data_IF_807297949636
#
_entry.id   IF_807297949636
#
_cell.length_a   1.000
_cell.length_b   1.000
_cell.length_c   1.000
_cell.angle_alpha   90.00
_cell.angle_beta   90.00
_cell.angle_gamma   90.00
#
_symmetry.space_group_name_H-M   'P 1'
#
loop_
_entity.id
_entity.type
_entity.pdbx_description
1 polymer ?
#
# COMPACT_ATOMS: atom_id res chain seq x y z
N UNK A 1 -25.77 -12.05 -13.03
CA UNK A 1 -24.41 -12.23 -12.24
C UNK A 1 -23.86 -10.82 -12.13
N UNK A 2 -23.47 -10.27 -10.62
CA UNK A 2 -22.77 -8.90 -10.77
C UNK A 2 -21.91 -9.38 -11.12
N UNK A 3 -21.21 -8.18 -11.87
CA UNK A 3 -19.67 -7.94 -11.65
C UNK A 3 -19.40 -6.80 -11.13
N UNK A 4 -19.01 -6.25 -10.15
CA UNK A 4 -18.77 -5.31 -9.01
C UNK A 4 -17.85 -4.81 -9.80
N UNK A 5 -17.44 -3.51 -10.02
CA UNK A 5 -16.49 -2.91 -9.68
C UNK A 5 -16.82 -1.48 -8.73
N UNK A 6 -15.44 -1.57 -8.05
CA UNK A 6 -15.94 0.03 -6.85
C UNK A 6 -15.78 1.24 -7.47
N UNK A 7 -16.98 2.12 -7.22
CA UNK A 7 -16.68 3.57 -7.75
C UNK A 7 -16.14 3.97 -6.35
N UNK A 8 -15.56 5.21 -6.74
CA UNK A 8 -15.12 5.85 -5.64
C UNK A 8 -15.60 6.76 -4.95
N UNK A 9 -17.01 6.97 -5.47
CA UNK A 9 -18.10 7.90 -5.13
C UNK A 9 -18.77 7.41 -4.04
N UNK A 10 -19.14 5.35 -4.15
CA UNK A 10 -19.51 4.63 -3.36
C UNK A 10 -19.36 4.79 -1.76
N UNK A 11 -19.85 4.47 -1.13
CA UNK A 11 -19.86 4.09 0.23
C UNK A 11 -18.90 3.30 0.74
N UNK A 12 -18.27 3.87 1.88
CA UNK A 12 -17.47 2.71 2.22
C UNK A 12 -17.72 1.53 2.69
N UNK A 13 -16.53 0.09 1.87
CA UNK A 13 -17.01 -0.99 1.84
C UNK A 13 -16.67 -1.29 3.38
N UNK A 14 -17.86 -1.75 4.21
CA UNK A 14 -17.46 -2.05 5.86
C UNK A 14 -16.80 -3.72 5.34
N UNK A 15 -16.21 -4.04 6.71
CA UNK A 15 -16.02 -5.56 6.45
C UNK A 15 -17.09 -6.11 7.44
N UNK A 16 -17.54 -7.21 6.76
CA UNK A 16 -18.19 -8.25 7.49
C UNK A 16 -17.65 -9.79 8.47
N UNK A 17 -18.03 -10.28 9.06
CA UNK A 17 -18.70 -9.76 10.29
C UNK A 17 -18.29 -8.58 10.62
N UNK A 18 -18.58 -7.53 11.32
CA UNK A 18 -17.98 -6.09 12.01
C UNK A 18 -16.99 -6.56 12.96
N UNK A 19 -15.84 -6.32 12.75
CA UNK A 19 -15.34 -6.99 14.31
C UNK A 19 -15.88 -6.86 15.57
N UNK A 20 -15.91 -7.38 16.41
CA UNK A 20 -16.41 -7.36 17.38
C UNK A 20 -15.44 -5.97 18.29
N UNK A 21 -15.70 -5.11 18.99
CA UNK A 21 -15.10 -4.02 19.33
C UNK A 21 -14.47 -2.72 18.15
N UNK A 22 -14.75 -2.85 16.77
CA UNK A 22 -15.22 -2.03 15.85
C UNK A 22 -15.95 -0.89 16.02
N UNK A 23 -16.30 -0.68 17.32
CA UNK A 23 -16.10 1.01 17.46
C UNK A 23 -15.04 2.18 16.36
N UNK A 24 -15.89 2.90 15.95
CA UNK A 24 -15.16 3.62 14.64
C UNK A 24 -14.03 4.67 15.88
N UNK A 25 -13.17 4.44 15.87
CA UNK A 25 -12.34 4.61 16.79
C UNK A 25 -11.23 3.37 17.83
N UNK A 26 -11.36 2.12 17.20
CA UNK A 26 -10.55 0.94 18.13
C UNK A 26 -9.28 0.96 17.61
N UNK A 27 -8.27 1.57 17.96
CA UNK A 27 -6.98 1.71 17.81
C UNK A 27 -6.19 -0.01 17.07
N UNK A 28 -6.42 -0.05 15.80
CA UNK A 28 -5.75 -1.03 15.16
C UNK A 28 -4.61 -2.03 15.49
N UNK A 29 -3.95 -1.65 16.66
CA UNK A 29 -2.80 -1.72 17.28
C UNK A 29 -1.51 -1.57 16.12
N UNK A 30 -1.82 -1.04 15.36
CA UNK A 30 -0.81 -0.54 14.42
C UNK A 30 -0.20 0.78 14.97
N UNK A 31 0.97 0.84 15.75
CA UNK A 31 1.89 1.91 16.04
C UNK A 31 2.94 2.19 14.69
N UNK A 32 3.12 3.70 14.44
CA UNK A 32 4.46 4.40 13.63
C UNK A 32 5.54 3.05 13.68
N UNK A 33 5.50 2.95 12.31
CA UNK A 33 7.10 2.28 12.03
C UNK A 33 8.69 3.01 11.12
N UNK A 34 9.69 2.81 11.98
CA UNK A 34 10.56 3.81 11.46
C UNK A 34 10.96 2.70 10.94
N UNK A 35 11.73 3.62 9.57
CA UNK A 35 12.38 3.03 8.54
C UNK A 35 13.64 3.85 7.96
N UNK A 36 14.75 3.33 7.18
CA UNK A 36 15.64 3.76 6.82
C UNK A 36 15.90 3.55 5.46
N UNK A 37 15.72 4.71 4.77
CA UNK A 37 16.03 5.34 3.04
C UNK A 37 17.18 5.28 2.62
N UNK A 38 17.23 4.84 1.50
CA UNK A 38 18.56 3.98 0.66
C UNK A 38 19.79 5.47 0.73
N UNK A 39 19.09 6.59 1.18
CA UNK A 39 20.36 7.41 1.25
C UNK A 39 20.85 7.41 2.71
N UNK A 40 20.49 6.77 3.82
CA UNK A 40 20.35 6.39 5.24
C UNK A 40 19.73 7.79 6.10
N UNK A 41 18.76 8.15 4.99
CA UNK A 41 17.95 9.16 6.27
C UNK A 41 16.65 8.39 7.14
N UNK A 42 16.74 8.63 8.19
CA UNK A 42 15.29 8.35 9.08
C UNK A 42 14.12 8.65 8.54
N UNK A 43 13.11 8.07 7.90
CA UNK A 43 11.79 8.38 7.86
C UNK A 43 10.67 7.22 8.98
N UNK A 44 9.69 8.04 9.14
CA UNK A 44 8.75 6.96 9.89
C UNK A 44 7.45 7.03 8.99
N UNK A 45 6.59 5.51 8.86
CA UNK A 45 5.25 5.33 8.59
C UNK A 45 4.28 5.36 9.56
N UNK A 46 3.81 6.68 9.65
CA UNK A 46 2.54 6.71 10.50
C UNK A 46 0.76 6.78 10.13
N UNK A 47 0.38 5.69 10.57
CA UNK A 47 -0.96 5.32 10.63
C UNK A 47 -1.88 6.60 11.02
N UNK A 48 -3.41 6.64 10.01
CA UNK A 48 -4.23 7.13 10.12
C UNK A 48 -5.75 6.24 9.87
N UNK A 49 -6.63 6.45 10.59
CA UNK A 49 -7.65 5.80 10.54
C UNK A 49 -9.27 6.65 10.66
N UNK A 50 -8.90 7.98 9.80
CA UNK A 50 -10.26 8.97 9.89
C UNK A 50 -9.05 10.64 9.32
N UNK A 51 -9.86 10.84 8.15
CA UNK A 51 -9.05 12.25 7.62
C UNK A 51 -9.23 13.62 8.60
N UNK A 52 -10.02 13.26 10.00
CA UNK A 52 -9.62 14.41 11.15
C UNK A 52 -8.65 13.99 11.80
N UNK A 53 -7.66 13.00 11.24
CA UNK A 53 -6.41 12.98 11.97
C UNK A 53 -5.13 13.45 11.37
N UNK A 54 -5.60 13.57 10.04
CA UNK A 54 -4.74 14.07 9.49
C UNK A 54 -4.95 15.69 9.40
N UNK A 55 -3.45 16.53 9.38
CA UNK A 55 -3.37 18.29 8.96
C UNK A 55 -3.89 18.57 7.59
N UNK A 56 -4.81 19.46 7.62
CA UNK A 56 -5.71 19.83 6.91
C UNK A 56 -4.40 20.61 5.71
N UNK A 57 -3.47 20.42 5.68
CA UNK A 57 -2.20 20.77 4.92
C UNK A 57 -1.70 19.65 4.14
N UNK A 58 -1.73 19.07 5.03
CA UNK A 58 -1.22 17.41 4.49
C UNK A 58 -2.03 16.80 3.88
N UNK A 59 -3.10 16.89 3.81
CA UNK A 59 -4.35 16.24 3.31
C UNK A 59 -4.40 16.98 1.36
N UNK A 60 -4.38 17.93 2.18
CA UNK A 60 -3.93 18.70 0.70
C UNK A 60 -2.89 18.80 0.08
N UNK A 61 -1.99 18.32 0.55
CA UNK A 61 -0.49 18.29 -0.61
C UNK A 61 -0.84 16.60 -0.98
N UNK A 62 -1.14 15.54 -0.87
CA UNK A 62 -1.65 14.74 -0.32
C UNK A 62 -2.40 14.14 -2.08
N UNK A 63 -3.43 15.06 -1.59
CA UNK A 63 -4.52 15.22 -2.93
C UNK A 63 -3.87 15.70 -4.11
N UNK A 64 -3.24 16.36 -4.02
CA UNK A 64 -2.12 17.34 -5.16
C UNK A 64 -1.27 16.12 -5.85
N UNK A 65 -0.82 15.24 -5.33
CA UNK A 65 0.04 14.20 -5.34
C UNK A 65 -0.62 13.62 -5.87
N UNK A 66 -1.79 13.02 -5.56
CA UNK A 66 -2.72 12.21 -6.33
C UNK A 66 -3.50 12.50 -7.67
N UNK A 67 -3.80 13.63 -7.57
CA UNK A 67 -4.26 14.61 -8.75
C UNK A 67 -3.01 14.70 -9.97
N UNK A 68 -2.18 15.01 -9.68
CA UNK A 68 -1.09 15.00 -10.71
C UNK A 68 -0.60 13.64 -11.06
N UNK A 69 -1.16 12.30 -10.39
CA UNK A 69 -0.86 10.63 -10.86
C UNK A 69 -2.32 10.93 -12.15
N UNK A 70 -2.92 11.23 -11.61
CA UNK A 70 -4.58 11.22 -12.58
C UNK A 70 -4.20 11.78 -13.94
N UNK A 71 -3.49 13.38 -13.49
CA UNK A 71 -3.26 14.23 -14.86
C UNK A 71 -2.07 13.42 -15.65
N UNK A 72 -1.21 12.69 -15.24
CA UNK A 72 -0.29 12.12 -15.71
C UNK A 72 -0.80 11.52 -16.68
N UNK A 73 -1.93 10.39 -15.56
CA UNK A 73 -2.81 9.35 -16.87
C UNK A 73 -2.27 8.18 -17.06
N UNK A 74 -1.25 7.64 -16.58
CA UNK A 74 -0.48 6.58 -16.84
C UNK A 74 -0.34 5.38 -15.53
N UNK A 75 -0.89 5.70 -14.61
CA UNK A 75 -0.89 4.85 -13.09
C UNK A 75 -2.22 4.61 -12.83
N UNK A 76 -3.01 5.64 -12.78
CA UNK A 76 -4.74 5.52 -11.92
C UNK A 76 -5.32 5.34 -13.28
N UNK A 77 -6.77 4.64 -12.99
CA UNK A 77 -7.63 4.92 -13.82
C UNK A 77 -8.88 5.89 -14.19
N UNK A 78 -8.75 6.72 -12.79
CA UNK A 78 -9.51 8.24 -13.08
C UNK A 78 -9.28 8.95 -13.94
N UNK A 79 -9.79 9.65 -14.32
CA UNK A 79 -9.64 10.81 -15.88
C UNK A 79 -9.74 11.82 -15.18
N UNK A 80 -10.45 12.26 -14.01
CA UNK A 80 -10.99 13.21 -13.05
C UNK A 80 -10.58 13.76 -12.13
N UNK A 81 -9.59 14.70 -11.65
CA UNK A 81 -9.00 15.08 -10.11
C UNK A 81 -10.08 14.63 -8.99
N UNK A 82 -9.52 14.54 -8.14
CA UNK A 82 -10.43 14.84 -7.03
C UNK A 82 -10.25 16.24 -6.07
N UNK A 83 -11.78 17.17 -5.42
CA UNK A 83 -11.72 17.70 -4.81
C UNK A 83 -11.23 17.13 -3.45
N UNK A 84 -10.48 18.36 -2.22
CA UNK A 84 -9.79 17.61 -0.88
C UNK A 84 -10.51 16.79 -0.38
N UNK A 85 -11.98 17.47 0.00
CA UNK A 85 -12.91 16.85 0.42
C UNK A 85 -12.93 15.42 0.29
N UNK A 86 -13.17 15.09 -1.49
CA UNK A 86 -13.80 13.82 -1.95
C UNK A 86 -12.03 13.29 -1.61
N UNK A 87 -11.05 13.54 -1.74
CA UNK A 87 -9.83 12.60 -1.50
C UNK A 87 -9.78 12.28 -0.43
N UNK A 88 -10.02 12.83 0.89
CA UNK A 88 -9.45 12.25 2.38
C UNK A 88 -11.07 11.16 2.53
N UNK A 89 -12.48 11.33 2.09
CA UNK A 89 -12.98 10.49 2.25
C UNK A 89 -12.69 9.37 1.39
N UNK A 90 -12.04 9.14 0.51
CA UNK A 90 -11.46 8.06 -0.50
C UNK A 90 -10.41 7.69 0.01
N UNK A 91 -9.51 8.28 0.45
CA UNK A 91 -8.06 7.63 1.12
C UNK A 91 -7.63 7.53 2.39
N UNK A 92 -8.19 8.13 3.24
CA UNK A 92 -8.54 7.96 4.72
C UNK A 92 -9.71 7.14 5.07
N UNK A 93 -10.32 6.20 4.16
CA UNK A 93 -11.80 5.83 4.38
C UNK A 93 -11.66 4.75 5.32
N UNK A 94 -10.80 4.16 5.93
CA UNK A 94 -10.38 3.31 6.73
C UNK A 94 -9.64 2.96 7.24
N UNK A 95 -8.04 2.61 6.29
CA UNK A 95 -6.69 3.27 7.27
C UNK A 95 -6.02 3.95 5.90
N UNK A 96 -5.19 4.64 6.45
CA UNK A 96 -3.83 5.33 5.72
C UNK A 96 -2.55 5.42 6.46
N UNK A 97 -1.83 5.23 5.96
CA UNK A 97 -0.06 5.09 6.06
C UNK A 97 0.41 6.78 5.65
N UNK A 98 1.20 7.13 6.32
CA UNK A 98 2.10 8.41 5.39
C UNK A 98 3.15 7.73 5.72
N UNK A 99 4.43 8.17 4.67
CA UNK A 99 5.45 8.24 5.60
C UNK A 99 6.11 9.88 5.18
N UNK A 100 6.49 10.04 6.92
CA UNK A 100 7.04 11.16 6.73
C UNK A 100 9.03 11.06 7.11
N UNK A 101 9.12 12.25 6.59
CA UNK A 101 10.64 12.53 6.84
C UNK A 101 11.27 12.27 8.38
N UNK A 102 12.23 11.65 9.12
CA UNK A 102 12.47 12.23 10.00
C UNK A 102 11.69 11.09 11.35
N UNK A 103 11.99 11.23 12.40
CA UNK A 103 11.28 10.92 14.00
C UNK A 103 10.37 11.12 13.80
N UNK A 104 8.55 10.24 13.90
CA UNK A 104 7.76 10.73 14.20
C UNK A 104 6.66 9.60 15.24
N UNK A 105 6.77 10.02 16.65
CA UNK A 105 6.12 9.41 17.38
C UNK A 105 4.79 8.75 17.31
N UNK A 106 3.89 10.08 17.06
CA UNK A 106 2.17 9.25 16.65
C UNK A 106 1.49 10.32 15.69
N UNK A 107 0.42 10.03 15.23
CA UNK A 107 -0.63 10.91 13.86
C UNK A 107 -0.58 12.29 15.16
N UNK A 108 -0.84 12.30 16.56
CA UNK A 108 -1.07 13.97 17.24
C UNK A 108 0.11 14.69 17.02
N UNK A 109 1.39 13.77 17.15
CA UNK A 109 2.53 14.81 17.02
C UNK A 109 2.84 15.25 15.37
N UNK A 110 1.85 14.69 14.15
CA UNK A 110 1.81 15.29 13.56
C UNK A 110 0.74 16.15 12.64
N UNK A 111 -0.35 16.34 13.52
CA UNK A 111 -1.33 17.41 13.88
C UNK A 111 -0.27 18.63 14.54
N UNK A 112 0.60 18.61 15.34
CA UNK A 112 1.33 19.35 16.10
C UNK A 112 2.76 20.09 15.59
N UNK A 113 2.51 19.42 14.32
CA UNK A 113 4.19 19.99 13.06
C UNK A 113 3.39 21.41 12.58
N UNK A 114 3.62 22.37 13.51
CA UNK A 114 3.57 23.86 13.02
C UNK A 114 4.45 24.21 11.88
N UNK A 115 3.55 24.99 10.74
CA UNK A 115 4.28 26.20 10.34
C UNK A 115 5.19 26.97 11.38
N UNK A 116 6.20 26.15 11.42
CA UNK A 116 7.71 26.68 11.55
C UNK A 116 8.00 26.91 13.03
N UNK A 117 9.00 26.20 13.93
CA UNK A 117 9.54 26.48 15.04
C UNK A 117 10.92 27.26 14.62
N UNK A 118 11.34 27.88 13.60
CA UNK A 118 12.70 28.62 13.31
C UNK A 118 12.51 30.23 13.79
N UNK A 119 11.78 30.22 14.84
CA UNK A 119 12.33 31.73 15.33
C UNK A 119 12.48 32.67 14.82
N UNK A 120 12.13 32.94 13.65
CA UNK A 120 12.08 34.40 12.62
C UNK A 120 10.69 35.07 13.07
N UNK A 121 10.24 35.86 13.50
CA UNK A 121 9.11 36.67 13.89
C UNK A 121 8.54 37.50 12.67
N UNK A 122 9.37 37.18 11.45
CA UNK A 122 8.57 37.53 9.71
C UNK A 122 7.84 36.79 9.01
N UNK A 123 7.30 35.49 9.36
CA UNK A 123 6.29 35.05 8.73
C UNK A 123 4.83 34.71 8.72
N UNK A 124 4.07 35.03 7.67
CA UNK A 124 2.51 34.95 7.77
C UNK A 124 1.87 33.84 7.82
N UNK A 125 0.65 33.97 8.18
CA UNK A 125 -0.41 32.74 8.57
C UNK A 125 -0.64 32.00 7.58
N UNK A 126 0.60 31.90 6.94
CA UNK A 126 0.50 30.69 5.48
C UNK A 126 1.36 29.56 4.89
N UNK A 127 2.41 29.93 6.36
CA UNK A 127 3.41 29.45 6.07
C UNK A 127 3.90 27.69 6.67
N UNK A 128 2.78 26.79 6.53
CA UNK A 128 3.06 25.14 6.27
C UNK A 128 3.83 24.90 6.94
N UNK A 129 3.99 23.30 7.56
CA UNK A 129 4.81 22.58 7.30
C UNK A 129 5.37 22.36 5.20
N UNK A 130 6.63 22.36 5.42
CA UNK A 130 7.04 21.85 3.89
C UNK A 130 6.78 20.40 3.32
N UNK A 131 5.86 20.40 3.42
CA UNK A 131 5.21 18.78 3.00
C UNK A 131 5.62 18.81 1.78
N UNK A 132 6.01 18.60 0.98
CA UNK A 132 7.14 18.65 -0.49
C UNK A 132 8.75 18.07 -0.41
N UNK A 133 9.13 18.61 0.64
CA UNK A 133 10.40 17.79 1.04
C UNK A 133 10.31 16.77 2.38
N UNK A 134 9.05 17.04 3.28
CA UNK A 134 9.12 16.50 4.80
C UNK A 134 7.98 14.39 4.13
N UNK A 135 6.98 14.74 3.42
CA UNK A 135 6.39 14.04 3.00
C UNK A 135 6.39 12.91 1.68
N UNK A 136 6.86 11.56 1.84
CA UNK A 136 7.61 11.04 1.05
C UNK A 136 6.58 9.90 0.33
N UNK A 137 5.65 9.48 1.05
CA UNK A 137 4.15 9.12 0.15
C UNK A 137 3.70 8.84 1.10
N UNK A 138 2.52 7.77 0.57
CA UNK A 138 1.17 7.40 1.64
C UNK A 138 0.76 6.11 0.72
N UNK A 139 -0.23 4.90 1.30
CA UNK A 139 -1.09 4.34 0.88
C UNK A 139 -2.46 4.17 1.70
N UNK A 140 -3.54 3.57 1.06
CA UNK A 140 -4.77 3.26 1.49
C UNK A 140 -4.75 1.58 1.73
N UNK A 141 -5.39 1.53 2.77
CA UNK A 141 -5.48 -0.11 2.74
C UNK A 141 -7.11 -0.04 3.06
N UNK A 142 -8.03 -0.56 2.20
CA UNK A 142 -9.80 -1.15 2.33
C UNK A 142 -9.91 -2.30 2.33
N UNK A 143 -11.07 -2.82 2.27
CA UNK A 143 -11.82 -4.02 1.45
C UNK A 143 -12.09 -3.73 0.06
N UNK A 144 -11.42 -5.13 -0.40
CA UNK A 144 -11.70 -5.10 -2.49
C UNK A 144 -13.02 -5.45 -2.57
N UNK A 145 -14.11 -5.89 -1.47
CA UNK A 145 -15.10 -6.23 -2.07
C UNK A 145 -15.99 -6.46 -0.52
N UNK A 146 -17.37 -6.48 -1.06
CA UNK A 146 -18.16 -6.20 0.59
C UNK A 146 -18.68 -7.74 0.75
N UNK A 147 -19.17 -7.42 1.93
CA UNK A 147 -19.68 -8.61 2.85
C UNK A 147 -18.56 -9.74 2.93
N UNK A 148 -18.97 -11.07 1.94
CA UNK A 148 -18.58 -12.01 2.46
C UNK A 148 -17.13 -11.98 1.82
N UNK A 149 -16.98 -10.92 1.14
CA UNK A 149 -15.51 -11.46 0.75
C UNK A 149 -14.36 -10.28 1.26
N UNK A 150 -14.82 -9.26 1.84
CA UNK A 150 -14.43 -8.41 2.83
C UNK A 150 -13.16 -8.65 3.77
N UNK A 151 -12.82 -9.62 3.43
CA UNK A 151 -11.33 -9.96 4.34
C UNK A 151 -10.33 -10.48 2.97
N UNK A 152 -11.17 -9.71 1.88
CA UNK A 152 -9.82 -9.50 1.16
C UNK A 152 -9.53 -7.79 0.75
N UNK A 153 -8.51 -7.64 1.19
CA UNK A 153 -8.17 -5.93 0.85
C UNK A 153 -7.72 -5.74 -0.25
N UNK A 154 -7.53 -4.12 -0.56
CA UNK A 154 -6.86 -3.39 -1.81
C UNK A 154 -6.03 -2.66 -0.93
N UNK A 155 -5.46 -1.62 -1.90
CA UNK A 155 -4.54 -0.30 -1.34
C UNK A 155 -3.89 0.24 -2.98
N UNK A 156 -3.91 1.31 -2.67
CA UNK A 156 -3.36 2.36 -4.00
C UNK A 156 -1.73 2.83 -2.95
N UNK A 157 -1.28 3.39 -3.54
CA UNK A 157 0.25 4.14 -3.43
C UNK A 157 0.32 5.43 -3.97
N UNK A 158 0.77 6.40 -3.10
CA UNK A 158 1.65 7.20 -3.26
C UNK A 158 3.66 7.50 -3.16
N UNK A 159 3.54 7.95 -3.77
CA UNK A 159 5.29 8.32 -3.91
C UNK A 159 5.09 9.91 -4.22
N UNK A 160 5.89 10.48 -3.59
CA UNK A 160 6.03 12.17 -3.65
C UNK A 160 7.27 11.97 -4.39
N UNK A 161 7.46 13.10 -5.05
CA UNK A 161 8.88 13.13 -6.05
C UNK A 161 10.22 13.58 -5.24
N UNK A 162 10.08 13.77 -4.37
CA UNK A 162 11.00 13.82 -3.31
C UNK A 162 11.84 12.23 -2.62
N UNK A 163 10.63 11.60 -2.65
CA UNK A 163 11.05 10.44 -2.01
C UNK A 163 11.38 9.15 -3.77
N UNK A 164 11.85 9.58 -4.71
CA UNK A 164 12.22 9.19 -5.64
C UNK A 164 13.50 8.38 -5.94
N UNK A 165 14.17 7.51 -6.05
CA UNK A 165 15.36 6.53 -6.07
C UNK A 165 15.78 6.22 -4.55
N UNK A 166 14.88 6.55 -3.46
CA UNK A 166 15.34 6.59 -2.28
C UNK A 166 14.49 5.67 -1.49
N UNK A 167 14.24 4.75 -2.57
CA UNK A 167 13.40 3.30 -1.70
C UNK A 167 12.01 3.69 -1.18
N UNK A 168 10.96 4.73 -1.07
CA UNK A 168 10.21 4.92 -0.08
C UNK A 168 9.20 3.93 -0.73
N UNK A 169 8.82 4.06 -1.71
CA UNK A 169 7.65 3.11 -2.70
C UNK A 169 7.73 1.30 -2.24
N UNK A 170 9.19 0.77 -1.76
CA UNK A 170 9.34 -0.48 -1.60
C UNK A 170 9.08 -0.29 -0.17
N UNK A 171 9.40 0.46 0.46
CA UNK A 171 8.93 0.61 2.31
C UNK A 171 8.00 0.54 2.60
N UNK A 172 7.06 1.11 1.53
CA UNK A 172 5.35 1.46 2.00
C UNK A 172 4.79 0.31 1.63
N UNK A 173 5.56 -0.40 1.11
CA UNK A 173 5.13 -2.24 0.50
C UNK A 173 5.15 -3.12 1.70
N UNK A 174 6.36 -2.92 2.19
CA UNK A 174 6.71 -3.95 3.21
C UNK A 174 6.25 -3.10 4.49
N UNK A 175 5.74 -2.04 4.76
CA UNK A 175 4.84 -1.97 5.49
C UNK A 175 3.42 -2.42 5.42
N UNK A 176 2.96 -2.45 4.19
CA UNK A 176 1.90 -2.26 3.97
C UNK A 176 1.38 -4.39 4.10
N UNK A 177 2.22 -4.66 4.06
CA UNK A 177 2.85 -6.13 3.54
C UNK A 177 2.81 -6.76 5.44
N UNK A 178 3.12 -5.93 6.04
CA UNK A 178 3.54 -6.06 7.47
C UNK A 178 2.06 -5.99 7.88
N UNK A 179 1.36 -4.72 7.81
CA UNK A 179 0.23 -3.80 8.75
C UNK A 179 -1.39 -4.75 8.35
N UNK A 180 -1.64 -4.65 6.78
CA UNK A 180 -2.47 -5.51 6.39
C UNK A 180 -3.41 -6.92 7.17
N UNK A 181 -2.18 -7.77 7.50
CA UNK A 181 -3.09 -9.01 8.46
C UNK A 181 -3.09 -8.76 9.50
N UNK A 182 -2.46 -7.60 10.38
CA UNK A 182 -2.87 -7.10 11.81
C UNK A 182 -4.07 -5.95 11.75
N UNK A 183 -4.17 -5.65 10.26
CA UNK A 183 -6.03 -5.19 10.14
C UNK A 183 -6.97 -5.45 10.16
N UNK A 184 -6.64 -7.43 10.30
CA UNK A 184 -7.13 -8.42 9.45
C UNK A 184 -8.03 -8.35 8.32
N UNK A 185 -7.23 -8.46 7.53
CA UNK A 185 -7.31 -8.74 6.40
C UNK A 185 -6.29 -10.34 5.72
N UNK A 186 -6.95 -11.19 5.14
CA UNK A 186 -6.79 -12.73 5.17
C UNK A 186 -5.72 -12.70 3.46
N UNK A 187 -6.67 -11.93 2.75
CA UNK A 187 -5.45 -11.63 1.45
C UNK A 187 -5.58 -10.29 0.86
N UNK A 188 -4.78 -10.41 0.03
CA UNK A 188 -4.87 -8.86 -0.90
C UNK A 188 -4.81 -8.81 -2.19
N UNK A 189 -5.69 -8.07 -2.55
CA UNK A 189 -6.07 -8.17 -4.68
C UNK A 189 -5.59 -6.53 -4.55
N UNK A 190 -4.45 -6.51 -5.95
CA UNK A 190 -4.53 -5.16 -6.52
C UNK A 190 -5.63 -5.37 -8.26
N UNK A 191 -6.40 -4.89 -8.35
CA UNK A 191 -7.30 -5.33 -9.37
C UNK A 191 -6.49 -4.57 -11.02
N UNK A 192 -5.70 -3.46 -10.99
CA UNK A 192 -5.56 -2.98 -12.04
C UNK A 192 -3.56 -1.85 -12.02
N UNK A 193 -2.83 -3.17 -12.26
CA UNK A 193 -1.76 -2.91 -12.08
C UNK A 193 -1.42 -2.71 -13.80
N UNK A 194 -1.33 -1.89 -14.30
CA UNK A 194 -0.95 -1.53 -15.45
C UNK A 194 0.63 -1.94 -16.03
N UNK A 195 0.67 -2.82 -16.75
CA UNK A 195 2.50 -3.30 -17.54
C UNK A 195 3.34 -2.75 -17.54
N UNK A 196 2.49 -1.17 -17.73
CA UNK A 196 3.73 0.03 -17.84
C UNK A 196 4.24 0.62 -17.17
N UNK A 197 3.50 0.13 -16.04
CA UNK A 197 4.05 0.79 -14.65
C UNK A 197 5.51 -0.40 -14.18
N UNK A 198 6.25 -0.69 -14.68
CA UNK A 198 7.56 -1.18 -14.81
C UNK A 198 7.76 -0.90 -12.81
N UNK A 199 7.93 0.20 -12.25
CA UNK A 199 8.53 0.38 -10.99
C UNK A 199 7.47 -0.69 -10.15
N UNK A 200 6.13 -0.10 -9.97
CA UNK A 200 4.98 -1.29 -9.27
C UNK A 200 5.71 -2.51 -9.65
N UNK A 201 5.39 -3.06 -10.99
CA UNK A 201 5.55 -4.46 -11.09
C UNK A 201 6.95 -5.43 -10.35
N UNK A 202 7.71 -4.38 -9.92
CA UNK A 202 9.01 -4.93 -9.69
C UNK A 202 8.74 -4.96 -8.44
N UNK A 203 8.15 -3.93 -7.77
CA UNK A 203 8.29 -3.92 -6.02
C UNK A 203 6.96 -5.03 -5.59
N UNK A 204 5.48 -5.49 -6.71
CA UNK A 204 5.04 -6.14 -5.78
C UNK A 204 6.00 -7.76 -6.45
N UNK A 205 6.04 -7.66 -7.60
CA UNK A 205 7.15 -9.66 -7.84
C UNK A 205 8.49 -9.36 -6.84
N UNK A 206 9.16 -8.54 -6.23
CA UNK A 206 10.27 -8.77 -5.34
C UNK A 206 9.19 -9.33 -3.52
N UNK A 207 8.15 -8.41 -3.87
CA UNK A 207 7.51 -8.06 -2.39
C UNK A 207 6.46 -9.85 -2.41
N UNK A 208 6.76 -10.41 -3.53
CA UNK A 208 5.73 -12.48 -3.43
C UNK A 208 4.50 -12.36 -3.53
N UNK A 209 4.20 -10.80 -4.19
CA UNK A 209 2.57 -10.93 -4.81
C UNK A 209 2.92 -11.74 -5.83
N UNK A 210 1.74 -12.73 -6.15
CA UNK A 210 1.40 -13.68 -7.50
C UNK A 210 0.77 -12.48 -8.28
N UNK A 211 1.11 -12.49 -9.91
CA UNK A 211 0.76 -12.01 -10.56
C UNK A 211 -1.02 -13.21 -11.23
N UNK A 212 -1.79 -13.11 -10.46
CA UNK A 212 -3.13 -14.15 -10.39
C UNK A 212 -4.12 -13.95 -11.37
N UNK A 213 -3.59 -12.76 -12.37
CA UNK A 213 -4.59 -12.69 -13.62
C UNK A 213 -3.97 -11.54 -14.28
N UNK A 214 -4.91 -11.50 -15.44
CA UNK A 214 -4.64 -10.16 -16.87
C UNK A 214 -5.57 -9.79 -17.14
N UNK A 215 -5.86 -8.25 -17.37
CA UNK A 215 -6.79 -7.59 -17.62
C UNK A 215 -6.44 -6.98 -19.01
N UNK A 216 -6.58 -7.23 -20.49
CA UNK A 216 -6.54 -6.98 -21.67
C UNK A 216 -7.08 -6.00 -22.03
N UNK A 217 -5.98 -5.39 -22.37
CA UNK A 217 -6.90 -3.74 -23.18
C UNK A 217 -7.01 -2.80 -22.70
N UNK A 218 -7.10 -2.92 -21.02
CA UNK A 218 -8.05 -2.17 -19.76
C UNK A 218 -7.89 -0.92 -19.75
N UNK A 219 -6.24 -0.61 -20.44
CA UNK A 219 -5.89 1.11 -19.79
C UNK A 219 -5.49 1.50 -21.38
N UNK A 220 -6.54 3.07 -21.20
CA UNK A 220 -5.76 3.94 -22.72
C UNK A 220 -5.50 4.70 -21.70
N UNK A 221 -3.70 4.56 -21.53
CA UNK A 221 -2.89 5.90 -20.94
C UNK A 221 -2.66 7.04 -21.77
N UNK A 222 -2.22 7.77 -21.42
CA UNK A 222 -1.85 9.19 -21.95
C UNK A 222 -0.58 9.02 -22.85
N UNK A 223 0.59 8.06 -22.06
CA UNK A 223 1.75 7.71 -22.65
C UNK A 223 1.44 6.82 -23.84
N UNK A 224 0.31 6.27 -24.26
CA UNK A 224 0.36 5.34 -24.98
C UNK A 224 -1.03 5.74 -26.26
N UNK A 225 -0.70 6.86 -26.50
CA UNK A 225 -2.09 7.11 -27.67
C UNK A 225 -2.24 5.88 -28.66
N UNK A 226 -3.51 5.92 -28.69
CA UNK A 226 -4.17 4.69 -29.90
C UNK A 226 -3.48 3.19 -29.66
N UNK A 227 -2.81 2.85 -28.38
CA UNK A 227 -2.22 1.66 -28.12
C UNK A 227 -3.34 1.07 -26.85
N UNK A 228 -4.00 0.21 -26.51
CA UNK A 228 -4.42 -0.19 -25.38
C UNK A 228 -3.74 -0.72 -24.28
N UNK A 229 -3.30 -0.87 -23.22
CA UNK A 229 -2.36 -1.43 -22.04
C UNK A 229 -3.05 -2.31 -21.40
N UNK A 230 -2.55 -3.42 -21.37
CA UNK A 230 -2.77 -4.55 -20.18
C UNK A 230 -2.58 -4.43 -19.36
N UNK A 231 -3.43 -4.95 -17.80
CA UNK A 231 -3.21 -4.53 -16.31
C UNK A 231 -3.26 -6.31 -15.88
N UNK A 232 -2.30 -6.53 -14.98
CA UNK A 232 -1.85 -7.74 -14.24
C UNK A 232 -2.84 -7.28 -12.77
N UNK A 233 -2.99 -8.27 -12.49
CA UNK A 233 -4.18 -8.39 -11.47
C UNK A 233 -2.93 -9.45 -10.45
N UNK A 234 -2.49 -8.42 -9.40
CA UNK A 234 -1.79 -9.13 -7.92
C UNK A 234 -2.28 -9.35 -6.73
N UNK A 235 -2.20 -10.79 -6.52
CA UNK A 235 -2.70 -11.72 -5.33
C UNK A 235 -1.16 -12.02 -4.36
N UNK A 236 -1.64 -11.49 -2.96
CA UNK A 236 -1.13 -12.54 -2.06
C UNK A 236 -1.98 -12.94 -0.98
N UNK A 237 -1.66 -14.63 -0.38
CA UNK A 237 -1.79 -14.27 1.07
C UNK A 237 -1.39 -13.49 2.39
N UNK A 238 -1.91 -12.98 2.92
CA UNK A 238 -1.79 -12.15 3.91
C UNK A 238 -1.57 -12.92 5.54
N UNK A 239 -0.31 -13.34 5.96
CA UNK A 239 -0.18 -14.35 7.04
C UNK A 239 0.42 -12.74 8.06
N UNK A 240 -0.62 -13.26 9.41
CA UNK A 240 0.05 -12.14 10.79
C UNK A 240 1.63 -13.46 10.62
N UNK A 241 2.44 -12.49 10.98
CA UNK A 241 3.99 -13.12 11.15
C UNK A 241 4.18 -13.12 12.94
N UNK A 242 3.44 -14.26 13.33
CA UNK A 242 3.81 -14.49 14.95
C UNK A 242 5.08 -13.86 15.51
N UNK A 243 5.20 -12.56 16.28
CA UNK A 243 6.62 -12.03 16.68
C UNK A 243 7.41 -12.73 17.17
N UNK A 244 8.75 -13.35 16.06
CA UNK A 244 9.34 -14.16 16.27
C UNK A 244 10.23 -14.29 17.37
N UNK A 245 10.23 -14.95 18.68
CA UNK A 245 10.92 -15.60 19.28
C UNK A 245 11.86 -16.93 18.49
N UNK A 246 12.44 -16.45 18.15
CA UNK A 246 13.68 -17.66 17.72
C UNK A 246 14.46 -18.37 17.99
N UNK A 247 13.91 -19.77 17.18
CA UNK A 247 14.97 -20.45 16.68
C UNK A 247 14.53 -22.13 16.10
N UNK A 248 14.63 -21.90 14.82
CA UNK A 248 13.98 -23.41 14.16
C UNK A 248 14.56 -23.57 12.69
N UNK A 249 16.04 -24.15 12.81
CA UNK A 249 16.85 -24.45 11.79
C UNK A 249 15.94 -25.07 10.44
N UNK A 250 16.14 -24.89 9.39
CA UNK A 250 15.84 -25.29 8.15
C UNK A 250 16.95 -26.57 7.75
N UNK A 251 16.41 -27.60 8.30
CA UNK A 251 17.12 -28.89 8.24
C UNK A 251 17.32 -29.74 6.85
N UNK A 252 17.92 -29.13 5.73
CA UNK A 252 18.21 -29.10 4.43
C UNK A 252 18.44 -30.81 4.89
N UNK A 253 17.63 -31.93 4.35
CA UNK A 253 17.37 -33.21 3.94
C UNK A 253 18.14 -33.40 3.06
N UNK A 254 19.33 -33.16 2.70
CA UNK A 254 20.43 -34.47 1.85
C UNK A 254 20.96 -35.47 2.25
N UNK A 255 20.14 -37.11 2.04
CA UNK A 255 20.60 -38.20 1.89
C UNK A 255 20.43 -39.02 0.47
N UNK A 256 21.56 -39.31 -0.18
CA UNK A 256 21.97 -40.25 -1.20
C UNK A 256 21.84 -41.24 -0.36
N UNK A 257 21.26 -42.32 -0.72
CA UNK A 257 21.13 -43.96 -0.75
C UNK A 257 21.24 -44.79 -1.96
N UNK A 258 22.98 -44.62 -2.05
CA UNK A 258 22.57 -45.83 -3.39
C UNK A 258 22.75 -47.42 -2.72
N UNK A 259 21.99 -48.23 -3.38
CA UNK A 259 22.08 -50.00 -3.21
C UNK A 259 21.79 -50.52 -4.20
N UNK A 260 22.14 -51.02 -4.72
CA UNK A 260 22.11 -51.78 -6.67
C UNK A 260 22.24 -53.49 -5.51
N UNK A 261 21.31 -54.37 -6.23
CA UNK A 261 22.37 -55.54 -6.20
C UNK A 261 20.68 -56.36 -7.05
N UNK A 262 21.22 -56.88 -8.80
CA UNK A 262 20.83 -57.72 -9.05
C UNK A 262 19.71 -58.86 -9.30
N UNK A 263 19.23 -59.32 -10.18
CA UNK A 263 18.45 -59.88 -10.34
C UNK A 263 17.46 -60.04 -12.17
N UNK A 264 18.44 -60.80 -12.79
CA UNK A 264 17.72 -60.89 -14.44
C UNK A 264 16.50 -61.92 -15.01
N UNK A 265 15.62 -61.95 -15.19
CA UNK A 265 14.95 -63.02 -16.24
C UNK A 265 14.28 -62.44 -16.55
N UNK A 266 13.33 -62.90 -18.13
CA UNK A 266 12.33 -63.45 -18.55
C UNK A 266 11.43 -63.27 -19.44
N UNK A 267 11.48 -62.98 -20.51
CA UNK A 267 10.81 -63.01 -21.37
C UNK A 267 9.10 -63.20 -22.09
N UNK A 268 8.40 -62.68 -22.81
CA UNK A 268 7.19 -63.25 -23.14
C UNK A 268 6.10 -63.05 -22.83
N UNK A 269 4.50 -62.70 -23.42
CA UNK A 269 3.21 -62.79 -23.24
C UNK A 269 2.61 -61.95 -24.01
#
# INVERSE_FOLDING_TARGET
MPAMIDDPASAPIQRWPTPAGASAGASSGISPRRVTLRDGAAATIVPFTSPDEVPASLLRFLAGLFNAEIEAGDTYPMVEPFAVEKFGAYWVQNFAAVMLLGDVADAQSVLQLRDDDNGNEDQSEEDGPDWASLCLGSYYVKPNYPGRSSHVCNAGFLVAPAARGRGAGRLLGESYVAWAPRLGYEYSVFNLVYETNVASCRIWDALGFDRIGRVRGCGRLKSYPGQKVDAIVYGRELRCEADGGGNGLHEVNGANGVNGTNGVNGTKG
#
